data_IF_307535693481
#
_entry.id   IF_307535693481
#
_cell.length_a   1.000
_cell.length_b   1.000
_cell.length_c   1.000
_cell.angle_alpha   90.00
_cell.angle_beta   90.00
_cell.angle_gamma   90.00
#
_symmetry.space_group_name_H-M   'P 1'
#
loop_
_entity.id
_entity.type
_entity.pdbx_description
1 polymer ?
#
# COMPACT_ATOMS: atom_id res chain seq x y z
N UNK A 1 51.07 9.09 46.96
CA UNK A 1 52.26 9.27 46.35
C UNK A 1 52.26 7.94 45.26
N UNK A 2 52.73 7.57 44.22
CA UNK A 2 52.88 8.89 42.96
C UNK A 2 52.36 8.82 41.93
N UNK A 3 51.62 9.67 41.19
CA UNK A 3 50.92 9.71 39.91
C UNK A 3 52.35 9.45 38.67
N UNK A 4 52.20 8.55 37.64
CA UNK A 4 52.70 8.40 36.39
C UNK A 4 51.34 8.55 35.31
N UNK A 5 51.16 9.37 35.15
CA UNK A 5 50.55 9.89 33.26
C UNK A 5 51.40 9.93 32.66
N UNK A 6 51.71 9.15 31.33
CA UNK A 6 52.77 9.50 30.10
C UNK A 6 51.50 8.91 28.98
N UNK A 7 50.88 10.30 28.29
CA UNK A 7 50.64 10.13 27.03
C UNK A 7 50.99 9.00 25.67
N UNK A 8 50.64 8.76 24.58
CA UNK A 8 51.58 8.47 23.67
C UNK A 8 50.26 8.04 22.71
N UNK A 9 49.54 8.89 22.12
CA UNK A 9 49.43 9.33 20.35
C UNK A 9 49.25 8.04 19.12
N UNK A 10 48.32 8.30 18.60
CA UNK A 10 48.10 8.27 16.97
C UNK A 10 47.08 7.19 17.14
N UNK A 11 46.35 6.99 16.17
CA UNK A 11 45.59 7.94 15.49
C UNK A 11 43.99 8.17 15.22
N UNK A 12 43.24 9.10 14.87
CA UNK A 12 42.06 9.06 14.57
C UNK A 12 41.95 8.20 13.00
N UNK A 13 41.30 6.98 13.29
CA UNK A 13 40.92 6.18 12.26
C UNK A 13 39.53 6.90 11.40
N UNK A 14 39.71 7.82 10.79
CA UNK A 14 38.02 8.54 10.24
C UNK A 14 38.17 7.29 9.11
N UNK A 15 37.31 6.52 9.19
CA UNK A 15 36.60 5.83 7.92
C UNK A 15 35.62 6.32 7.01
N UNK A 16 35.86 6.85 6.05
CA UNK A 16 34.64 7.89 5.17
C UNK A 16 33.88 6.26 4.96
N UNK A 17 32.71 6.05 5.60
CA UNK A 17 31.49 5.70 4.56
C UNK A 17 30.97 6.25 3.49
N UNK A 18 31.75 5.69 2.26
CA UNK A 18 31.13 6.13 0.79
C UNK A 18 29.96 5.37 1.05
N UNK A 19 28.97 6.20 1.08
CA UNK A 19 27.76 6.30 1.00
C UNK A 19 27.65 5.96 -0.94
N UNK A 20 26.98 5.07 -1.69
CA UNK A 20 27.10 4.86 -2.51
C UNK A 20 25.57 5.24 -3.23
N UNK A 21 25.37 6.38 -3.47
CA UNK A 21 23.67 6.59 -4.16
C UNK A 21 23.71 5.83 -5.08
N UNK A 22 22.82 4.64 -5.31
CA UNK A 22 22.48 3.84 -5.99
C UNK A 22 21.37 4.56 -7.02
N UNK A 23 21.30 5.25 -8.09
CA UNK A 23 20.08 6.10 -8.60
C UNK A 23 19.29 4.86 -9.24
N UNK A 24 18.03 4.83 -8.58
CA UNK A 24 17.08 4.47 -8.66
C UNK A 24 15.94 5.02 -9.64
N UNK A 25 16.28 4.61 -10.77
CA UNK A 25 16.13 4.61 -12.23
C UNK A 25 14.78 3.97 -12.11
N UNK A 26 13.43 4.88 -12.09
CA UNK A 26 12.04 4.70 -11.98
C UNK A 26 11.80 4.69 -13.87
N UNK A 27 11.39 3.07 -14.25
CA UNK A 27 10.92 3.12 -14.98
C UNK A 27 9.87 3.62 -15.75
N UNK A 28 9.81 4.26 -17.00
CA UNK A 28 8.66 5.09 -17.73
C UNK A 28 7.45 3.78 -17.55
N UNK A 29 6.39 4.21 -17.16
CA UNK A 29 5.36 3.72 -17.42
C UNK A 29 4.77 3.61 -18.44
N UNK A 30 4.40 2.34 -18.93
CA UNK A 30 4.01 1.97 -20.46
C UNK A 30 2.49 2.53 -20.74
N UNK A 31 3.07 3.36 -22.09
CA UNK A 31 1.86 4.29 -22.64
C UNK A 31 1.50 3.39 -24.29
N UNK A 32 0.09 3.18 -24.23
CA UNK A 32 -0.40 2.31 -25.49
C UNK A 32 -0.07 2.97 -26.80
N UNK A 33 0.57 4.58 -27.17
CA UNK A 33 0.53 5.03 -27.82
C UNK A 33 -0.77 5.55 -28.57
N UNK A 34 -1.02 5.55 -30.02
CA UNK A 34 -1.93 5.26 -31.12
C UNK A 34 -2.91 4.33 -30.78
N UNK A 35 -2.28 3.80 -30.14
CA UNK A 35 -3.70 2.43 -30.16
C UNK A 35 -4.20 2.08 -28.65
N UNK A 36 -5.41 2.95 -28.34
CA UNK A 36 -5.48 3.76 -27.18
C UNK A 36 -6.72 2.26 -27.13
N UNK A 37 -7.42 1.10 -27.56
CA UNK A 37 -8.44 -0.42 -26.88
C UNK A 37 -6.88 -1.10 -26.60
N UNK A 38 -5.79 -0.79 -26.47
CA UNK A 38 -4.69 -2.08 -26.67
C UNK A 38 -4.10 -1.92 -25.13
N UNK A 39 -4.38 -2.79 -24.05
CA UNK A 39 -3.17 -2.44 -22.75
C UNK A 39 -1.78 -2.17 -23.11
N UNK A 40 -1.02 -1.52 -22.94
CA UNK A 40 0.60 -1.45 -23.12
C UNK A 40 1.08 -2.80 -22.63
N UNK A 41 2.27 -3.02 -24.02
CA UNK A 41 3.20 -4.09 -22.98
C UNK A 41 3.73 -4.16 -21.94
N UNK A 42 3.59 -4.88 -21.19
CA UNK A 42 4.69 -4.45 -19.51
C UNK A 42 4.23 -3.83 -19.03
N UNK A 43 2.55 -3.25 -18.89
CA UNK A 43 1.94 -3.03 -17.90
C UNK A 43 1.57 -3.23 -16.73
N UNK A 44 1.64 -2.93 -15.43
CA UNK A 44 1.57 -3.68 -14.59
C UNK A 44 0.33 -4.18 -14.32
N UNK A 45 -0.21 -5.43 -13.61
CA UNK A 45 -1.08 -6.53 -13.63
C UNK A 45 -1.24 -6.83 -12.23
N UNK A 46 -2.39 -6.74 -11.65
CA UNK A 46 -3.09 -7.41 -10.49
C UNK A 46 -3.41 -8.47 -10.57
N UNK A 47 -2.65 -9.33 -10.12
CA UNK A 47 -3.17 -10.77 -10.03
C UNK A 47 -3.42 -11.31 -8.68
N UNK A 48 -3.57 -11.10 -7.74
CA UNK A 48 -4.36 -11.28 -6.79
C UNK A 48 -4.77 -9.76 -5.80
N UNK A 49 -6.34 -10.52 -4.82
CA UNK A 49 -6.48 -9.28 -4.44
C UNK A 49 -6.63 -9.85 -3.02
N UNK A 50 -5.72 -9.46 -1.89
CA UNK A 50 -5.91 -10.17 -0.78
C UNK A 50 -7.23 -9.53 0.04
N UNK A 51 -8.01 -10.56 0.84
CA UNK A 51 -9.22 -10.65 1.13
C UNK A 51 -8.91 -11.23 2.78
N UNK A 52 -8.16 -10.52 3.58
CA UNK A 52 -8.51 -11.10 4.85
C UNK A 52 -9.11 -11.02 5.57
N UNK A 53 -9.64 -11.20 6.91
CA UNK A 53 -10.38 -11.03 8.07
C UNK A 53 -11.06 -9.28 8.09
N UNK A 54 -9.49 -8.75 7.85
CA UNK A 54 -10.22 -6.93 8.47
C UNK A 54 -10.40 -6.76 7.03
N UNK A 55 -10.44 -7.05 5.65
CA UNK A 55 -10.77 -6.61 4.46
C UNK A 55 -12.58 -6.81 4.53
N UNK A 56 -12.70 -8.01 5.04
CA UNK A 56 -14.37 -8.51 5.00
C UNK A 56 -15.10 -7.55 5.75
N UNK A 57 -14.52 -7.73 6.90
CA UNK A 57 -14.68 -6.88 8.00
C UNK A 57 -15.41 -5.37 7.93
N UNK A 58 -14.54 -4.81 7.09
CA UNK A 58 -14.36 -3.29 6.29
C UNK A 58 -15.08 -3.77 5.23
N UNK A 59 -15.59 -4.24 4.23
CA UNK A 59 -16.28 -4.49 3.02
C UNK A 59 -17.53 -4.80 3.80
N UNK A 60 -18.01 -5.12 4.63
CA UNK A 60 -19.20 -5.69 5.35
C UNK A 60 -19.84 -4.33 5.82
N UNK A 61 -19.37 -3.72 6.31
CA UNK A 61 -19.14 -2.05 7.26
C UNK A 61 -20.86 -1.78 6.95
N UNK A 62 -21.80 -1.86 8.22
CA UNK A 62 -23.46 -1.51 7.81
C UNK A 62 -24.32 -2.48 7.01
N UNK A 63 -24.10 -3.81 6.64
CA UNK A 63 -24.63 -5.29 6.61
C UNK A 63 -25.19 -5.55 7.94
N UNK A 64 -26.21 -5.81 7.81
CA UNK A 64 -27.03 -6.57 8.72
C UNK A 64 -27.03 -8.28 9.03
N UNK A 65 -26.38 -9.06 10.06
CA UNK A 65 -26.09 -10.83 9.90
C UNK A 65 -27.91 -11.32 9.75
N UNK A 66 -28.05 -12.04 9.39
CA UNK A 66 -26.73 -13.14 8.93
C UNK A 66 -26.91 -12.49 7.14
N UNK A 67 -25.65 -12.68 6.77
CA UNK A 67 -25.54 -12.04 5.51
C UNK A 67 -26.19 -12.96 4.48
N UNK A 68 -26.78 -12.61 3.97
CA UNK A 68 -27.59 -13.15 2.61
C UNK A 68 -26.45 -13.56 1.38
N UNK A 69 -26.54 -14.72 0.14
CA UNK A 69 -26.37 -15.55 -0.22
C UNK A 69 -26.04 -14.50 -1.40
N UNK A 70 -26.64 -13.66 -1.50
CA UNK A 70 -26.22 -11.82 -2.86
C UNK A 70 -25.01 -11.24 -2.80
N UNK A 71 -24.33 -11.65 -1.17
CA UNK A 71 -22.91 -10.14 -1.42
C UNK A 71 -21.81 -11.22 -1.53
N UNK A 72 -21.93 -12.98 -2.09
CA UNK A 72 -20.77 -13.45 -2.87
C UNK A 72 -20.07 -13.22 -4.06
N UNK A 73 -20.59 -11.67 -4.69
CA UNK A 73 -19.71 -11.11 -5.89
C UNK A 73 -18.46 -10.23 -4.62
N UNK A 74 -18.34 -10.22 -3.61
CA UNK A 74 -17.15 -10.04 -3.15
C UNK A 74 -15.96 -10.89 -3.05
N UNK A 75 -16.44 -11.84 -3.17
CA UNK A 75 -15.49 -12.92 -4.05
C UNK A 75 -15.03 -12.76 -5.31
N UNK A 76 -15.81 -12.45 -6.11
CA UNK A 76 -14.90 -12.20 -7.24
C UNK A 76 -15.04 -10.98 -8.35
N UNK A 77 -15.21 -10.26 -7.12
CA UNK A 77 -15.02 -8.74 -7.77
C UNK A 77 -13.82 -7.83 -8.03
N UNK A 78 -12.43 -8.88 -8.04
CA UNK A 78 -11.06 -8.17 -8.05
C UNK A 78 -10.84 -6.79 -6.79
N UNK A 79 -10.14 -5.83 -7.62
CA UNK A 79 -9.95 -4.67 -6.91
C UNK A 79 -10.55 -3.16 -7.67
N UNK A 80 -12.17 -3.96 -7.65
CA UNK A 80 -13.00 -2.32 -8.39
C UNK A 80 -13.30 -1.52 -7.07
N UNK A 81 -13.66 -0.92 -7.59
CA UNK A 81 -13.71 0.69 -6.47
C UNK A 81 -15.30 0.14 -6.28
N UNK A 82 -15.78 0.02 -5.48
CA UNK A 82 -17.34 -0.37 -5.37
C UNK A 82 -17.70 0.33 -3.91
N UNK A 83 -19.13 0.73 -3.58
CA UNK A 83 -19.57 0.67 -2.40
C UNK A 83 -19.48 0.08 -1.53
N UNK A 84 -18.85 -1.00 -1.47
CA UNK A 84 -18.50 -2.22 -0.59
C UNK A 84 -17.51 -1.86 0.11
N UNK A 85 -16.19 -1.25 -0.39
CA UNK A 85 -14.81 -1.69 -0.25
C UNK A 85 -14.73 -0.07 -0.21
N UNK A 86 -15.21 0.93 -0.31
CA UNK A 86 -14.97 2.28 -0.57
C UNK A 86 -15.90 3.05 0.12
N UNK A 87 -15.77 3.99 0.98
CA UNK A 87 -17.01 5.39 1.67
C UNK A 87 -17.36 6.28 0.31
N UNK A 88 -18.60 5.94 0.43
CA UNK A 88 -19.19 7.09 -0.48
C UNK A 88 -19.50 8.78 0.00
N UNK A 89 -20.70 9.44 0.07
CA UNK A 89 -21.07 10.51 0.30
C UNK A 89 -21.04 10.31 1.97
N UNK A 90 -20.83 11.57 2.02
CA UNK A 90 -21.39 11.43 3.87
C UNK A 90 -23.00 11.84 3.76
N UNK A 91 -23.12 12.19 5.81
CA UNK A 91 -24.63 12.85 6.23
C UNK A 91 -25.85 11.90 5.66
N UNK A 92 -26.68 12.49 5.52
CA UNK A 92 -27.89 11.85 5.18
C UNK A 92 -27.50 10.48 3.69
N UNK A 93 -26.58 10.56 3.09
CA UNK A 93 -26.15 9.46 2.17
C UNK A 93 -25.54 8.52 2.37
N UNK A 94 -24.70 8.68 4.26
CA UNK A 94 -24.34 7.99 4.49
C UNK A 94 -24.83 6.43 4.95
N UNK A 95 -26.00 5.45 4.31
CA UNK A 95 -26.60 4.73 4.26
C UNK A 95 -25.75 3.55 5.41
N UNK A 96 -24.06 3.10 5.31
CA UNK A 96 -24.01 2.43 6.15
C UNK A 96 -22.96 2.66 6.66
N UNK A 97 -23.03 4.12 7.25
CA UNK A 97 -22.33 4.72 8.60
C UNK A 97 -20.82 4.61 8.55
N UNK A 98 -20.32 4.75 7.25
CA UNK A 98 -18.43 4.82 6.75
C UNK A 98 -18.28 5.52 7.47
N UNK A 99 -18.58 6.96 7.89
CA UNK A 99 -18.07 7.79 8.48
C UNK A 99 -18.28 7.90 9.80
N UNK A 100 -19.40 7.00 10.69
CA UNK A 100 -19.58 7.20 12.08
C UNK A 100 -18.85 6.37 12.70
N UNK A 101 -17.58 5.94 12.45
CA UNK A 101 -16.78 4.98 13.17
C UNK A 101 -15.25 5.97 14.12
#
# INVERSE_FOLDING_TARGET
MQRKNRLTTSGLGLSLLAASVIPLQADAYPIAGVNPDQRPAGAPVIQMVNKDQAWYAQALTGVVMPQQVNLRFLESQGNWFTPFTRPGMTGPYDIRGWHSR
#
